data_IF_499110152074
#
_entry.id   IF_499110152074
#
_cell.length_a   1.000
_cell.length_b   1.000
_cell.length_c   1.000
_cell.angle_alpha   90.00
_cell.angle_beta   90.00
_cell.angle_gamma   90.00
#
_symmetry.space_group_name_H-M   'P 1'
#
loop_
_entity.id
_entity.type
_entity.pdbx_description
1 polymer ?
#
# COMPACT_ATOMS: atom_id res chain seq x y z
N UNK A 1 8.48 -0.64 -8.82
CA UNK A 1 9.61 -0.18 -7.78
C UNK A 1 10.49 -1.37 -7.68
N UNK A 2 10.47 -2.81 -7.45
CA UNK A 2 11.04 -3.97 -6.76
C UNK A 2 12.15 -3.59 -7.89
N UNK A 3 11.97 -3.85 -9.04
CA UNK A 3 12.70 -3.80 -10.38
C UNK A 3 14.11 -2.81 -10.03
N UNK A 4 13.80 -1.56 -9.66
CA UNK A 4 14.33 -0.23 -9.78
C UNK A 4 15.27 -0.63 -8.26
N UNK A 5 14.70 -1.12 -6.98
CA UNK A 5 15.47 -1.25 -5.98
C UNK A 5 16.29 -2.34 -5.96
N UNK A 6 15.72 -3.37 -6.66
CA UNK A 6 16.94 -4.95 -7.21
C UNK A 6 18.26 -3.96 -7.63
N UNK A 7 17.82 -3.28 -9.24
CA UNK A 7 19.06 -2.58 -9.97
C UNK A 7 20.17 -2.17 -9.22
N UNK A 8 19.86 -1.52 -8.21
CA UNK A 8 20.41 -0.04 -7.06
C UNK A 8 20.85 -1.22 -5.87
N UNK A 9 20.97 -2.43 -6.27
CA UNK A 9 21.28 -3.20 -4.97
C UNK A 9 20.57 -2.84 -3.66
N UNK A 10 19.25 -2.62 -3.71
CA UNK A 10 18.43 -2.59 -2.54
C UNK A 10 17.83 -3.30 -1.95
N UNK A 11 17.34 -3.43 -0.49
CA UNK A 11 16.38 -4.11 -0.02
C UNK A 11 14.67 -4.37 -0.94
N UNK A 12 14.78 -5.49 -1.52
CA UNK A 12 13.43 -5.60 -2.08
C UNK A 12 12.37 -5.48 -1.00
N UNK A 13 11.35 -4.61 -1.78
CA UNK A 13 9.91 -4.22 -0.47
C UNK A 13 9.18 -5.40 -0.50
N UNK A 14 8.13 -5.10 0.58
CA UNK A 14 7.44 -6.17 0.74
C UNK A 14 5.89 -5.17 0.77
N UNK A 15 5.24 -6.18 -0.28
CA UNK A 15 4.23 -5.23 -1.15
C UNK A 15 2.49 -5.98 -0.76
N UNK A 16 1.70 -4.78 -0.32
CA UNK A 16 0.74 -4.88 0.38
C UNK A 16 -0.51 -5.13 -1.52
N UNK A 17 -0.33 -6.27 -1.76
CA UNK A 17 -1.42 -6.57 -2.78
C UNK A 17 -3.45 -6.98 -2.57
N UNK A 18 -3.78 -6.27 -3.31
CA UNK A 18 -5.47 -6.90 -3.40
C UNK A 18 -5.24 -8.42 -3.22
N UNK A 19 -6.58 -9.17 -2.48
CA UNK A 19 -6.61 -10.47 -2.73
C UNK A 19 -6.61 -10.96 -3.89
N UNK A 20 -7.96 -10.27 -4.97
CA UNK A 20 -7.94 -10.67 -6.14
C UNK A 20 -6.48 -11.60 -7.43
N UNK A 21 -5.85 -10.80 -6.76
CA UNK A 21 -4.55 -11.46 -7.44
C UNK A 21 -4.02 -12.95 -6.60
N UNK A 22 -4.34 -12.90 -5.42
CA UNK A 22 -4.40 -14.54 -4.91
C UNK A 22 -5.25 -16.08 -5.46
N UNK A 23 -6.21 -15.30 -6.41
CA UNK A 23 -7.20 -16.49 -7.15
C UNK A 23 -6.50 -16.50 -8.24
N UNK A 24 -5.22 -16.51 -8.86
CA UNK A 24 -4.47 -16.93 -9.93
C UNK A 24 -3.09 -17.75 -9.44
N UNK A 25 -3.17 -19.08 -9.27
CA UNK A 25 -2.39 -19.91 -8.56
C UNK A 25 -1.16 -19.57 -8.59
N UNK A 26 -0.72 -19.52 -10.07
CA UNK A 26 0.91 -19.42 -10.41
C UNK A 26 1.65 -17.82 -10.23
N UNK A 27 0.54 -17.28 -10.66
CA UNK A 27 0.85 -15.43 -10.43
C UNK A 27 1.17 -15.24 -9.02
N UNK A 28 -0.02 -15.46 -8.40
CA UNK A 28 -0.24 -15.12 -6.80
C UNK A 28 0.83 -15.69 -5.92
N UNK A 29 1.66 -17.22 -6.48
CA UNK A 29 2.27 -17.80 -6.04
C UNK A 29 4.01 -17.10 -5.99
N UNK A 30 3.89 -16.75 -7.27
CA UNK A 30 5.08 -15.83 -7.28
C UNK A 30 5.04 -14.62 -7.38
N UNK A 31 4.10 -13.80 -6.91
CA UNK A 31 3.63 -12.65 -5.79
C UNK A 31 4.71 -13.03 -4.70
N UNK A 32 3.93 -13.64 -3.83
CA UNK A 32 4.22 -14.42 -2.62
C UNK A 32 5.73 -14.64 -2.63
N UNK A 33 6.26 -15.43 -3.20
CA UNK A 33 7.75 -15.42 -3.05
C UNK A 33 8.43 -14.17 -3.66
N UNK A 34 8.08 -13.14 -4.05
CA UNK A 34 8.54 -12.13 -4.41
C UNK A 34 8.03 -11.25 -3.21
N UNK A 35 7.47 -11.47 -1.91
CA UNK A 35 7.35 -10.49 -0.63
C UNK A 35 6.32 -9.91 -0.78
N UNK A 36 5.06 -10.21 -1.70
CA UNK A 36 3.57 -9.48 -1.59
C UNK A 36 2.95 -10.02 -0.47
N UNK A 37 2.46 -9.58 0.33
CA UNK A 37 1.30 -10.01 0.88
C UNK A 37 -0.32 -9.35 0.53
N UNK A 38 -1.35 -10.09 0.93
CA UNK A 38 -2.62 -9.97 0.41
C UNK A 38 -3.46 -9.36 1.47
N UNK A 39 -4.05 -8.27 0.96
CA UNK A 39 -5.44 -7.69 1.90
C UNK A 39 -6.77 -7.49 1.57
N UNK A 40 -7.26 -8.01 2.21
CA UNK A 40 -9.02 -7.58 1.57
C UNK A 40 -9.47 -6.20 0.95
N UNK A 41 -10.22 -6.18 0.15
CA UNK A 41 -10.79 -4.57 -0.39
C UNK A 41 -11.82 -4.04 0.51
N UNK A 42 -12.27 -5.03 1.92
CA UNK A 42 -13.44 -4.84 3.15
C UNK A 42 -13.30 -5.79 3.94
N UNK A 43 -12.92 -5.33 5.47
CA UNK A 43 -12.98 -6.05 6.28
C UNK A 43 -14.22 -6.51 6.56
N UNK A 44 -14.94 -6.12 6.56
CA UNK A 44 -17.08 -6.54 7.01
C UNK A 44 -17.28 -6.83 8.36
N UNK A 45 -16.43 -6.09 9.30
CA UNK A 45 -16.46 -6.30 10.85
C UNK A 45 -15.73 -7.02 11.38
N UNK A 46 -14.69 -8.10 10.25
CA UNK A 46 -13.72 -9.12 10.89
C UNK A 46 -12.63 -8.47 11.82
N UNK A 47 -12.93 -8.29 12.89
CA UNK A 47 -11.88 -8.15 14.26
C UNK A 47 -10.51 -8.82 14.14
N UNK A 48 -10.89 -10.24 14.11
CA UNK A 48 -9.82 -11.52 14.22
C UNK A 48 -9.08 -11.07 13.22
N UNK A 49 -9.37 -10.70 12.14
CA UNK A 49 -8.69 -10.87 10.38
C UNK A 49 -7.65 -9.40 10.53
N UNK A 50 -8.59 -8.47 10.93
CA UNK A 50 -7.98 -7.29 11.11
C UNK A 50 -6.50 -7.52 12.30
N UNK A 51 -6.55 -7.88 13.38
CA UNK A 51 -5.61 -8.15 14.46
C UNK A 51 -4.68 -9.01 13.80
N UNK A 52 -4.82 -9.68 13.67
CA UNK A 52 -3.79 -10.88 12.62
C UNK A 52 -3.40 -10.12 11.52
N UNK A 53 -3.66 -9.47 10.71
CA UNK A 53 -3.46 -8.80 9.55
C UNK A 53 -2.33 -7.16 10.24
N UNK A 54 -2.98 -6.61 11.12
CA UNK A 54 -2.30 -5.44 11.69
C UNK A 54 -0.86 -6.10 12.34
N UNK A 55 -1.25 -6.66 13.17
CA UNK A 55 0.08 -7.47 13.90
C UNK A 55 1.30 -8.00 12.50
N UNK A 56 0.86 -8.78 11.68
CA UNK A 56 1.66 -9.29 10.41
C UNK A 56 2.19 -8.34 10.20
N UNK A 57 1.53 -6.63 9.44
CA UNK A 57 2.55 -5.96 9.41
C UNK A 57 3.09 -5.07 10.34
N UNK A 58 2.76 -5.47 11.12
CA UNK A 58 3.56 -4.47 12.52
C UNK A 58 5.20 -5.04 12.73
N UNK A 59 5.02 -6.74 12.57
CA UNK A 59 6.17 -7.35 12.97
C UNK A 59 7.07 -7.26 11.41
N UNK A 60 6.75 -6.69 10.72
CA UNK A 60 7.76 -6.59 9.15
C UNK A 60 8.48 -5.29 9.54
N UNK A 61 7.60 -3.98 10.32
CA UNK A 61 7.96 -2.84 10.58
C UNK A 61 9.07 -3.08 11.70
N UNK A 62 8.54 -3.98 12.85
CA UNK A 62 9.20 -4.21 13.59
C UNK A 62 10.97 -4.69 13.30
N UNK A 63 10.98 -5.75 12.93
CA UNK A 63 11.73 -6.83 12.39
C UNK A 63 12.98 -5.38 11.67
N UNK A 64 12.58 -4.83 10.67
CA UNK A 64 13.41 -3.72 9.66
C UNK A 64 14.32 -4.48 8.81
N UNK A 65 13.87 -5.93 8.46
CA UNK A 65 14.26 -6.85 7.83
C UNK A 65 14.38 -6.25 6.18
N UNK A 66 12.90 -5.97 5.64
CA UNK A 66 12.59 -5.14 4.42
C UNK A 66 11.66 -4.27 4.33
N UNK A 67 11.91 -3.06 3.99
CA UNK A 67 11.05 -2.07 3.80
C UNK A 67 9.63 -2.11 3.27
N UNK A 68 8.57 -1.83 3.79
CA UNK A 68 7.11 -2.01 3.51
C UNK A 68 6.23 -1.03 2.50
N UNK A 69 6.30 -1.38 1.38
CA UNK A 69 5.66 -0.59 -0.02
C UNK A 69 4.02 -1.42 -0.23
N UNK A 70 3.37 0.02 0.20
CA UNK A 70 1.94 0.16 -0.46
C UNK A 70 1.13 1.36 -0.72
N UNK A 71 0.20 1.39 -1.36
CA UNK A 71 -0.74 2.32 -2.25
C UNK A 71 -1.39 3.16 -0.90
N UNK A 72 -1.80 4.50 -0.93
CA UNK A 72 -2.55 4.88 0.22
C UNK A 72 -3.75 5.11 -0.95
N UNK A 73 -4.30 5.23 -1.88
CA UNK A 73 -5.55 5.12 -2.77
C UNK A 73 -6.00 3.49 -2.39
N UNK A 74 -5.07 2.26 -2.33
CA UNK A 74 -5.71 1.48 -2.61
C UNK A 74 -5.85 0.51 -4.29
N UNK A 75 -5.91 1.42 -5.52
CA UNK A 75 -6.22 1.07 -6.76
C UNK A 75 -5.40 1.95 -7.28
N UNK A 76 -5.13 1.45 -8.42
CA UNK A 76 -4.53 2.29 -9.69
C UNK A 76 -5.24 3.79 -10.16
N UNK A 77 -4.31 4.46 -9.85
CA UNK A 77 -5.48 5.91 -10.80
C UNK A 77 -5.36 5.54 -12.45
N UNK A 78 -6.56 6.06 -12.76
CA UNK A 78 -7.20 5.54 -14.13
C UNK A 78 -7.21 7.18 -15.03
N UNK A 79 -6.91 8.45 -14.60
CA UNK A 79 -7.47 9.78 -14.83
C UNK A 79 -6.23 10.45 -14.89
N UNK A 80 -4.66 9.72 -14.56
CA UNK A 80 -3.62 10.77 -13.74
C UNK A 80 -3.87 11.42 -11.90
N UNK A 81 -5.38 11.25 -11.56
CA UNK A 81 -5.62 12.05 -11.02
C UNK A 81 -4.93 11.64 -9.47
N UNK A 82 -4.27 11.63 -8.39
CA UNK A 82 -4.81 11.13 -7.30
C UNK A 82 -5.64 10.97 -7.01
N UNK A 83 -6.19 9.96 -6.27
CA UNK A 83 -7.39 9.40 -5.36
C UNK A 83 -7.13 10.24 -4.02
N UNK A 84 -8.42 9.69 -3.04
CA UNK A 84 -8.37 9.77 -1.32
C UNK A 84 -7.87 9.33 -1.03
N UNK A 85 -6.86 9.16 -0.25
CA UNK A 85 -5.78 8.42 0.28
C UNK A 85 -6.70 7.50 1.43
N UNK A 86 -6.43 6.32 1.91
CA UNK A 86 -7.20 5.38 2.90
C UNK A 86 -6.29 5.18 3.97
N UNK A 87 -5.90 5.85 5.28
CA UNK A 87 -5.08 5.64 5.90
C UNK A 87 -5.18 4.62 7.02
N UNK A 88 -5.88 3.46 6.42
CA UNK A 88 -6.19 2.28 7.56
C UNK A 88 -4.73 1.44 7.30
N UNK A 89 -3.98 1.44 6.07
CA UNK A 89 -2.64 0.61 6.50
C UNK A 89 -1.50 1.31 6.94
N UNK A 90 -1.58 3.25 6.78
CA UNK A 90 -0.78 3.92 7.17
C UNK A 90 -0.48 4.06 8.94
N UNK A 91 -2.06 3.92 9.33
CA UNK A 91 -2.12 3.64 10.43
C UNK A 91 -1.57 2.42 11.38
N UNK A 92 -1.52 1.08 10.22
CA UNK A 92 -1.23 -0.44 10.77
C UNK A 92 0.60 0.08 11.04
N UNK A 93 1.38 0.51 10.00
CA UNK A 93 2.70 1.07 10.42
C UNK A 93 3.12 2.36 10.68
N UNK A 94 2.28 3.56 11.44
CA UNK A 94 2.79 4.20 12.60
C UNK A 94 2.38 3.64 13.73
N UNK A 95 1.92 2.38 13.99
CA UNK A 95 1.46 1.81 15.11
C UNK A 95 2.42 1.87 15.99
N UNK A 96 3.38 0.72 15.73
CA UNK A 96 4.86 0.12 16.48
C UNK A 96 5.77 1.56 17.46
N UNK A 97 5.62 2.78 15.85
CA UNK A 97 6.59 3.69 16.61
C UNK A 97 5.31 4.71 17.78
N UNK A 98 3.93 4.40 17.96
CA UNK A 98 3.07 5.02 18.55
C UNK A 98 3.31 4.44 19.97
N UNK A 99 3.38 3.08 20.09
CA UNK A 99 3.64 2.09 21.18
C UNK A 99 4.90 2.21 21.91
N UNK A 100 6.31 2.83 21.20
CA UNK A 100 7.19 2.97 21.60
C UNK A 100 8.43 1.26 21.33
N UNK A 101 7.38 0.84 20.33
CA UNK A 101 8.05 -0.47 19.87
C UNK A 101 9.15 -0.18 18.94
N UNK A 102 9.17 0.39 18.24
CA UNK A 102 10.24 1.33 17.33
C UNK A 102 10.42 2.50 17.98
N UNK A 103 12.32 3.39 17.67
CA UNK A 103 12.56 4.35 17.92
C UNK A 103 12.00 4.90 16.74
N UNK A 104 11.85 5.01 15.73
CA UNK A 104 11.32 5.79 14.52
C UNK A 104 10.76 4.72 12.84
N UNK A 105 10.09 5.76 12.65
CA UNK A 105 9.16 4.80 11.17
C UNK A 105 9.70 6.27 10.45
N UNK A 106 10.53 5.83 9.18
CA UNK A 106 10.70 6.31 8.08
C UNK A 106 9.64 6.43 6.95
N UNK A 107 8.77 7.07 6.58
CA UNK A 107 7.64 6.93 5.19
C UNK A 107 9.07 7.74 4.23
N UNK A 108 8.81 7.20 3.03
CA UNK A 108 9.55 8.06 1.74
C UNK A 108 8.04 8.11 0.60
N UNK A 109 7.82 9.16 0.74
CA UNK A 109 6.83 9.25 -0.69
C UNK A 109 7.67 8.85 -1.82
N UNK A 110 6.44 8.21 -2.96
CA UNK A 110 7.02 8.28 -3.99
C UNK A 110 6.15 7.90 -5.07
N UNK A 111 6.20 9.02 -6.11
CA UNK A 111 5.36 9.04 -7.35
C UNK A 111 6.17 8.17 -8.69
N UNK A 112 5.04 7.25 -9.04
CA UNK A 112 5.24 7.14 -10.39
C UNK A 112 4.14 7.75 -11.26
N UNK A 113 5.14 7.89 -12.10
CA UNK A 113 3.99 8.24 -13.38
C UNK A 113 4.62 7.97 -14.63
N UNK A 114 3.68 7.67 -15.63
CA UNK A 114 3.43 6.33 -16.70
C UNK A 114 3.18 7.85 -17.97
N UNK A 115 3.71 7.52 -19.29
CA UNK A 115 3.66 8.60 -20.28
C UNK A 115 2.14 8.11 -20.94
N UNK A 116 1.73 6.56 -20.84
CA UNK A 116 0.90 5.88 -21.45
C UNK A 116 0.30 4.90 -20.56
N UNK A 117 -1.00 5.38 -19.87
CA UNK A 117 -1.52 4.46 -19.53
C UNK A 117 -2.68 3.22 -19.70
N UNK A 118 -2.14 2.17 -19.74
CA UNK A 118 -3.00 1.20 -20.28
C UNK A 118 -4.23 0.83 -20.19
N UNK A 119 -4.99 1.50 -18.89
CA UNK A 119 -6.36 1.42 -18.58
C UNK A 119 -7.21 2.48 -19.39
N UNK A 120 -6.50 3.31 -19.87
CA UNK A 120 -7.65 4.24 -20.77
C UNK A 120 -8.52 4.03 -21.62
N UNK A 121 -8.40 3.42 -22.63
CA UNK A 121 -9.33 2.58 -23.29
C UNK A 121 -10.31 1.87 -22.86
N UNK A 122 -10.30 1.08 -21.50
CA UNK A 122 -10.54 0.21 -20.82
C UNK A 122 -11.75 1.12 -20.11
N UNK A 123 -10.97 2.49 -19.30
CA UNK A 123 -11.98 3.13 -19.00
C UNK A 123 -12.81 3.86 -19.65
N UNK A 124 -12.71 4.33 -20.91
CA UNK A 124 -13.16 5.06 -21.74
C UNK A 124 -14.79 4.03 -22.13
N UNK A 125 -14.45 3.16 -21.90
CA UNK A 125 -15.81 2.01 -22.37
C UNK A 125 -16.13 1.47 -20.92
N UNK A 126 -16.08 1.76 -20.17
CA UNK A 126 -16.55 1.50 -18.80
C UNK A 126 -17.68 2.66 -18.65
N UNK A 127 -17.17 4.12 -19.02
CA UNK A 127 -17.41 5.43 -18.89
C UNK A 127 -18.90 5.29 -20.01
N UNK A 128 -18.79 4.66 -20.97
CA UNK A 128 -19.88 4.57 -22.16
C UNK A 128 -20.70 3.51 -21.96
N UNK A 129 -20.64 2.47 -20.19
CA UNK A 129 -21.60 2.03 -19.29
C UNK A 129 -21.46 0.33 -19.57
N UNK A 130 -20.14 -0.10 -20.02
CA UNK A 130 -19.86 -1.34 -20.44
C UNK A 130 -19.17 -1.95 -18.94
N UNK A 131 -19.41 -2.78 -18.44
CA UNK A 131 -19.31 -3.06 -17.11
C UNK A 131 -17.66 -3.42 -17.00
N UNK A 132 -16.71 -3.41 -15.79
CA UNK A 132 -15.38 -3.52 -16.05
C UNK A 132 -15.24 -4.97 -15.88
N UNK A 133 -14.45 -5.80 -17.01
CA UNK A 133 -14.33 -7.32 -16.90
C UNK A 133 -13.43 -7.29 -15.46
N UNK A 134 -13.69 -8.99 -14.81
CA UNK A 134 -12.87 -9.21 -13.97
C UNK A 134 -11.61 -9.83 -14.14
N UNK A 135 -10.39 -9.18 -13.85
CA UNK A 135 -9.19 -9.49 -14.05
C UNK A 135 -9.05 -11.18 -14.20
N UNK A 136 -8.54 -11.62 -14.98
CA UNK A 136 -8.54 -13.11 -14.76
C UNK A 136 -7.26 -13.60 -15.60
N UNK A 137 -6.58 -14.85 -15.09
CA UNK A 137 -5.41 -15.39 -15.85
C UNK A 137 -5.13 -15.47 -17.54
N UNK A 138 -6.43 -15.77 -17.97
CA UNK A 138 -6.66 -15.60 -19.66
C UNK A 138 -6.68 -14.05 -19.86
N UNK A 139 -7.28 -13.34 -19.22
CA UNK A 139 -6.79 -11.70 -19.55
C UNK A 139 -5.45 -10.80 -19.72
N UNK A 140 -4.08 -11.55 -18.42
CA UNK A 140 -3.48 -11.21 -17.86
C UNK A 140 -2.33 -12.01 -19.38
N UNK A 141 -2.49 -13.19 -19.97
CA UNK A 141 -2.18 -13.78 -21.07
C UNK A 141 -2.17 -13.27 -22.23
N UNK A 142 -3.02 -12.47 -22.53
CA UNK A 142 -3.53 -11.84 -23.51
C UNK A 142 -2.87 -10.25 -23.54
N UNK A 143 -2.71 -9.86 -21.71
CA UNK A 143 -1.62 -8.64 -21.63
C UNK A 143 -0.40 -8.91 -22.11
N UNK A 144 0.00 -10.45 -22.75
CA UNK A 144 1.68 -10.51 -22.73
C UNK A 144 1.84 -9.63 -24.09
N UNK A 145 0.67 -9.87 -24.82
CA UNK A 145 0.81 -8.85 -26.56
C UNK A 145 0.34 -7.31 -26.13
N UNK A 146 0.02 -6.81 -25.44
CA UNK A 146 -0.07 -5.91 -24.78
C UNK A 146 1.15 -5.25 -24.12
N UNK A 147 1.73 -6.06 -23.30
CA UNK A 147 3.21 -5.87 -22.46
C UNK A 147 4.46 -5.73 -23.50
N UNK A 148 4.37 -6.12 -24.89
CA UNK A 148 4.97 -6.06 -26.14
C UNK A 148 5.35 -4.35 -26.36
N UNK A 149 4.17 -3.90 -26.82
CA UNK A 149 4.18 -2.70 -27.20
C UNK A 149 4.77 -0.90 -26.46
N UNK A 150 5.07 -0.43 -27.15
CA UNK A 150 5.62 1.05 -26.53
C UNK A 150 4.74 1.55 -25.88
N UNK A 151 4.97 1.91 -24.20
CA UNK A 151 4.01 2.33 -23.77
C UNK A 151 5.37 3.80 -23.49
N UNK A 152 5.88 3.89 -23.67
CA UNK A 152 7.05 5.64 -23.19
C UNK A 152 7.71 5.28 -22.23
N UNK A 153 8.04 6.49 -21.46
CA UNK A 153 8.92 6.45 -20.60
C UNK A 153 8.04 6.29 -18.66
N UNK A 154 8.48 5.65 -18.26
CA UNK A 154 8.09 5.62 -16.61
C UNK A 154 9.30 6.75 -15.74
N UNK A 155 8.71 7.23 -15.14
CA UNK A 155 9.68 8.66 -14.72
C UNK A 155 8.93 7.86 -12.84
N UNK A 156 10.28 7.72 -12.14
CA UNK A 156 9.63 7.66 -10.82
C UNK A 156 10.92 8.43 -9.59
N UNK A 157 9.94 9.06 -9.07
CA UNK A 157 10.20 10.12 -8.18
C UNK A 157 10.31 10.32 -6.31
N UNK A 158 11.35 9.87 -5.70
CA UNK A 158 11.18 9.22 -4.64
C UNK A 158 11.53 11.39 -4.10
N UNK A 159 10.69 10.91 -3.03
CA UNK A 159 10.16 12.10 -2.20
C UNK A 159 11.47 12.70 -1.12
N UNK A 160 11.36 13.68 -0.56
CA UNK A 160 12.28 13.50 0.79
C UNK A 160 11.63 12.81 2.04
N UNK A 161 12.05 11.36 2.83
CA UNK A 161 12.12 10.70 3.82
C UNK A 161 11.60 11.77 5.01
N UNK A 162 10.55 11.09 5.53
CA UNK A 162 9.29 11.91 6.71
C UNK A 162 9.74 10.89 7.65
N UNK A 163 10.20 11.45 8.70
CA UNK A 163 10.29 10.97 10.02
C UNK A 163 9.10 10.83 10.66
N UNK A 164 8.57 9.89 11.01
CA UNK A 164 7.43 9.75 12.22
C UNK A 164 7.10 10.53 13.65
N UNK A 165 8.90 10.18 13.83
CA UNK A 165 9.04 10.93 15.06
C UNK A 165 9.32 12.42 14.87
N UNK A 166 9.97 13.07 13.87
CA UNK A 166 9.87 14.44 13.48
C UNK A 166 8.64 14.88 13.71
N UNK A 167 7.71 14.42 12.77
CA UNK A 167 6.35 14.78 12.75
C UNK A 167 5.63 15.32 14.07
N UNK A 168 5.71 13.57 14.85
CA UNK A 168 5.55 13.52 16.13
C UNK A 168 5.30 14.90 17.53
N UNK A 169 6.67 14.90 16.75
CA UNK A 169 7.24 15.94 18.21
C UNK A 169 6.38 17.07 18.73
N UNK A 170 5.93 17.36 19.95
CA UNK A 170 5.03 18.43 20.47
C UNK A 170 3.75 18.58 19.87
N UNK A 171 3.34 17.54 18.80
CA UNK A 171 2.01 17.33 18.28
C UNK A 171 1.43 15.86 19.43
N UNK A 172 2.08 14.92 19.53
CA UNK A 172 1.50 13.45 19.97
C UNK A 172 2.07 13.17 21.61
N UNK A 173 1.13 12.86 22.23
CA UNK A 173 1.62 13.03 23.66
C UNK A 173 1.57 10.76 23.45
N UNK A 174 2.51 10.12 23.49
CA UNK A 174 3.02 8.31 23.00
C UNK A 174 2.10 8.22 24.17
N UNK A 175 2.31 8.66 25.71
CA UNK A 175 2.11 8.22 26.93
C UNK A 175 0.62 7.27 27.05
N UNK A 176 -0.27 7.95 26.22
CA UNK A 176 -1.71 8.19 25.86
C UNK A 176 -1.83 6.74 25.17
N UNK A 177 -1.62 6.24 23.91
CA UNK A 177 -0.84 5.14 23.06
C UNK A 177 -1.24 3.82 23.56
N UNK A 178 -0.34 3.51 24.88
CA UNK A 178 0.01 2.99 25.51
C UNK A 178 -1.36 2.58 26.52
N UNK A 179 -2.16 3.03 26.93
CA UNK A 179 -3.13 3.25 27.75
C UNK A 179 -4.20 2.25 28.01
N UNK A 180 -4.83 1.70 26.16
CA UNK A 180 -5.57 0.75 25.95
C UNK A 180 -5.37 0.51 24.97
N UNK A 181 -5.61 -1.22 24.94
CA UNK A 181 -5.75 -2.15 24.36
C UNK A 181 -6.09 -1.73 22.73
N UNK A 182 -5.17 -1.33 21.75
CA UNK A 182 -5.40 -1.23 20.55
C UNK A 182 -6.19 -2.48 19.47
N UNK A 183 -5.82 -3.52 19.77
CA UNK A 183 -6.02 -4.82 18.95
C UNK A 183 -7.51 -4.88 18.29
N UNK A 184 -8.78 -3.50 18.48
CA UNK A 184 -9.39 -3.47 17.70
C UNK A 184 -9.30 -1.83 16.90
N UNK A 185 -9.74 -1.35 15.82
CA UNK A 185 -9.82 0.03 15.15
C UNK A 185 -10.94 0.52 15.94
N UNK A 186 -10.11 1.85 16.59
CA UNK A 186 -10.88 3.03 17.51
C UNK A 186 -10.71 3.98 16.41
N UNK A 187 -11.53 4.43 16.37
CA UNK A 187 -11.97 5.58 15.96
C UNK A 187 -10.70 7.06 16.32
N UNK A 188 -9.88 7.67 15.38
CA UNK A 188 -8.32 8.30 16.24
C UNK A 188 -9.56 9.41 16.89
N UNK A 189 -9.02 9.59 18.17
CA UNK A 189 -9.32 10.83 19.05
C UNK A 189 -9.41 12.37 18.30
N UNK A 190 -10.41 13.07 18.98
CA UNK A 190 -10.11 14.31 18.37
C UNK A 190 -8.97 15.35 18.16
N UNK A 191 -7.90 15.06 18.87
CA UNK A 191 -6.69 15.47 18.74
C UNK A 191 -5.69 15.12 17.70
N UNK A 192 -6.40 14.06 17.23
CA UNK A 192 -5.42 13.00 16.19
C UNK A 192 -5.67 13.50 14.87
N UNK A 193 -7.58 13.53 14.82
CA UNK A 193 -7.66 14.54 13.40
C UNK A 193 -7.52 15.91 13.43
N UNK A 194 -7.65 16.40 14.35
CA UNK A 194 -6.82 18.09 14.10
C UNK A 194 -5.52 17.75 13.76
N UNK A 195 -4.73 16.99 13.74
CA UNK A 195 -3.45 16.41 13.21
C UNK A 195 -3.31 16.45 11.61
N UNK A 196 -4.40 16.12 10.99
CA UNK A 196 -4.23 15.94 9.65
C UNK A 196 -4.95 17.00 8.91
N UNK A 197 -5.53 17.74 9.66
CA UNK A 197 -5.95 19.14 8.73
C UNK A 197 -4.79 20.10 9.22
#
# INVERSE_FOLDING_TARGET
MSYVLYTYDLSVPVIAAGMDFMGMKMVGEMLRMSGAFFIRRSFGGDKLYWAVFSEYVQIMVKSGFAPVEFFLEGTRSRTAKSLTPKLGLLNIVIDPFLKGEVFDVSLVPVSISYERVLEEALYARELLGVPKPKESTSGLFKARKVLSEDYGSIHIYFGQPVSVRALAEGKVNRCQFNLTPRHIPRKPGEEIQSFVN
#
